data_IF_236288176219
#
_entry.id   IF_236288176219
#
_cell.length_a   1.000
_cell.length_b   1.000
_cell.length_c   1.000
_cell.angle_alpha   90.00
_cell.angle_beta   90.00
_cell.angle_gamma   90.00
#
_symmetry.space_group_name_H-M   'P 1'
#
loop_
_entity.id
_entity.type
_entity.pdbx_description
1 polymer ?
#
# COMPACT_ATOMS: atom_id res chain seq x y z
N UNK A 1 0.33 12.85 -22.98
CA UNK A 1 1.48 11.83 -22.56
C UNK A 1 0.78 11.98 -20.72
N UNK A 2 0.04 11.06 -20.52
CA UNK A 2 -0.66 10.80 -19.28
C UNK A 2 -1.29 9.97 -19.01
N UNK A 3 -0.14 8.61 -19.29
CA UNK A 3 -0.42 7.17 -19.05
C UNK A 3 0.30 6.35 -18.15
N UNK A 4 0.82 6.92 -17.08
CA UNK A 4 1.85 6.10 -15.78
C UNK A 4 1.10 6.45 -14.55
N UNK A 5 -0.01 6.80 -14.87
CA UNK A 5 -0.54 6.21 -12.88
C UNK A 5 -1.40 5.39 -12.94
N UNK A 6 -1.19 4.34 -12.73
CA UNK A 6 -1.92 3.55 -12.16
C UNK A 6 -2.64 3.21 -10.61
N UNK A 7 -3.31 3.76 -10.72
CA UNK A 7 -3.85 3.92 -9.46
C UNK A 7 -4.83 2.58 -8.87
N UNK A 8 -4.19 1.27 -8.42
CA UNK A 8 -4.30 0.07 -8.26
C UNK A 8 -5.72 0.77 -7.41
N UNK A 9 -6.91 -0.09 -8.24
CA UNK A 9 -8.35 0.29 -7.28
C UNK A 9 -7.85 -1.09 -6.48
N UNK A 10 -7.69 -0.49 -5.62
CA UNK A 10 -7.52 -0.84 -3.78
C UNK A 10 -9.21 -1.19 -3.31
N UNK A 11 -10.18 -2.36 -3.48
CA UNK A 11 -11.52 -1.96 -2.93
C UNK A 11 -11.44 -2.14 -1.27
N UNK A 12 -11.73 -0.91 -1.05
CA UNK A 12 -11.70 -1.04 0.58
C UNK A 12 -12.69 -2.35 0.99
N UNK A 13 -11.74 -2.94 1.87
CA UNK A 13 -12.74 -4.08 2.68
C UNK A 13 -13.08 -3.27 4.43
N UNK A 14 -14.52 -3.24 4.83
CA UNK A 14 -14.52 -2.61 6.18
C UNK A 14 -14.51 -4.08 7.07
N UNK A 15 -13.54 -3.16 8.30
CA UNK A 15 -12.98 -4.19 9.53
C UNK A 15 -14.47 -5.14 9.86
N UNK A 16 -15.66 -4.78 9.84
CA UNK A 16 -16.71 -5.88 10.13
C UNK A 16 -16.85 -7.19 9.69
N UNK A 17 -15.95 -7.17 8.10
CA UNK A 17 -16.05 -7.79 7.24
C UNK A 17 -15.52 -9.23 6.90
N UNK A 18 -14.54 -9.34 8.01
CA UNK A 18 -13.09 -10.33 8.65
C UNK A 18 -13.98 -11.53 9.44
N UNK A 19 -14.68 -12.61 8.50
CA UNK A 19 -14.56 -13.86 9.84
C UNK A 19 -14.09 -14.39 9.05
N UNK A 20 -12.50 -15.24 9.94
CA UNK A 20 -11.67 -15.96 9.46
C UNK A 20 -10.15 -15.73 8.78
N UNK A 21 -8.95 -15.54 9.65
CA UNK A 21 -8.27 -16.24 9.95
C UNK A 21 -7.64 -15.94 8.25
N UNK A 22 -8.31 -16.54 7.18
CA UNK A 22 -7.31 -16.55 5.87
C UNK A 22 -6.30 -15.35 5.57
N UNK A 23 -5.45 -15.67 4.82
CA UNK A 23 -4.34 -14.33 4.36
C UNK A 23 -5.19 -13.74 3.23
N UNK A 24 -5.22 -12.33 2.81
CA UNK A 24 -5.86 -11.70 2.15
C UNK A 24 -5.54 -11.74 0.55
N UNK A 25 -6.14 -12.24 0.08
CA UNK A 25 -5.40 -12.61 -1.31
C UNK A 25 -5.44 -11.40 -2.37
N UNK A 26 -6.00 -10.05 -2.08
CA UNK A 26 -5.35 -8.93 -3.16
C UNK A 26 -4.32 -8.41 -2.19
N UNK A 27 -3.82 -8.62 -0.99
CA UNK A 27 -3.08 -8.07 -0.50
C UNK A 27 -1.47 -8.92 -1.08
N UNK A 28 -1.59 -10.39 -0.81
CA UNK A 28 -0.70 -11.42 -1.71
C UNK A 28 -0.59 -11.07 -2.95
N UNK A 29 -1.69 -10.73 -3.57
CA UNK A 29 -1.52 -10.71 -5.25
C UNK A 29 -0.21 -9.88 -5.64
N UNK A 30 -0.70 -8.07 -5.15
CA UNK A 30 -0.34 -6.90 -4.68
C UNK A 30 1.38 -7.09 -4.22
N UNK A 31 1.72 -7.44 -3.16
CA UNK A 31 2.85 -7.64 -2.81
C UNK A 31 3.46 -8.73 -3.91
N UNK A 32 3.42 -9.73 -4.66
CA UNK A 32 3.50 -10.42 -5.27
C UNK A 32 4.03 -9.54 -6.72
N UNK A 33 3.11 -9.01 -7.47
CA UNK A 33 3.51 -8.06 -8.26
C UNK A 33 4.59 -6.78 -8.08
N UNK A 34 4.91 -6.29 -6.28
CA UNK A 34 6.13 -5.54 -5.94
C UNK A 34 7.25 -6.42 -6.34
N UNK A 35 7.11 -7.54 -5.60
CA UNK A 35 8.29 -8.56 -5.61
C UNK A 35 9.02 -8.71 -7.42
N UNK A 36 8.12 -9.16 -7.92
CA UNK A 36 8.22 -8.93 -9.56
C UNK A 36 9.04 -7.83 -10.17
N UNK A 37 8.60 -6.50 -10.16
CA UNK A 37 9.08 -5.55 -10.45
C UNK A 37 10.17 -5.11 -9.49
N UNK A 38 10.48 -5.23 -8.52
CA UNK A 38 11.86 -5.18 -7.83
C UNK A 38 13.13 -6.27 -8.20
N UNK A 39 12.04 -7.41 -8.13
CA UNK A 39 13.55 -8.77 -8.99
C UNK A 39 13.80 -8.43 -10.18
N UNK A 40 13.09 -7.18 -11.13
CA UNK A 40 13.02 -6.71 -12.65
C UNK A 40 13.98 -5.60 -12.57
N UNK A 41 14.28 -4.88 -10.91
CA UNK A 41 15.25 -3.46 -10.67
C UNK A 41 14.07 -2.72 -11.32
N UNK A 42 13.39 -2.08 -11.48
CA UNK A 42 12.08 -1.35 -11.71
C UNK A 42 11.91 -0.72 -10.20
N UNK A 43 11.80 -1.71 -9.14
CA UNK A 43 11.70 -0.72 -7.89
C UNK A 43 12.99 -1.03 -7.27
N UNK A 44 13.30 0.53 -7.11
CA UNK A 44 14.81 0.32 -6.30
C UNK A 44 14.74 0.53 -5.09
N UNK A 45 13.39 1.35 -4.58
CA UNK A 45 13.33 1.57 -3.16
C UNK A 45 11.75 1.48 -2.54
N UNK A 46 11.67 1.52 -1.45
CA UNK A 46 10.34 1.35 -0.81
C UNK A 46 9.85 1.66 0.38
N UNK A 47 8.44 2.46 1.05
CA UNK A 47 8.42 2.81 2.34
C UNK A 47 6.36 2.67 2.36
N UNK A 48 6.05 1.71 3.27
CA UNK A 48 5.43 1.92 4.10
C UNK A 48 4.74 1.63 5.16
N UNK A 49 3.38 1.22 5.45
CA UNK A 49 2.90 0.85 6.79
C UNK A 49 1.89 -0.22 6.29
N UNK A 50 1.96 -1.71 7.57
CA UNK A 50 1.90 -2.86 7.22
C UNK A 50 0.72 -2.88 8.47
N UNK A 51 -0.36 -3.61 8.01
CA UNK A 51 -1.80 -3.67 9.12
C UNK A 51 -1.47 -5.72 9.12
N UNK A 52 -1.19 -5.66 10.62
CA UNK A 52 -0.85 -7.37 10.61
C UNK A 52 -2.22 -8.01 11.43
N UNK A 53 -2.33 -8.89 11.01
CA UNK A 53 -3.70 -9.86 11.30
C UNK A 53 -4.48 -9.84 13.23
N UNK A 54 -3.02 -9.24 14.23
CA UNK A 54 -3.44 -8.53 15.68
C UNK A 54 -3.93 -7.24 15.22
N UNK A 55 -3.74 -6.60 14.64
CA UNK A 55 -4.05 -5.01 14.13
C UNK A 55 -3.03 -4.42 14.55
N UNK A 56 -1.98 -4.50 14.60
CA UNK A 56 -0.15 -4.05 14.96
C UNK A 56 -0.17 -3.62 13.82
N UNK A 57 0.26 -2.13 13.94
CA UNK A 57 0.64 -1.56 12.46
C UNK A 57 2.18 -1.73 12.87
N UNK A 58 2.96 -1.98 11.66
CA UNK A 58 4.30 -1.68 11.76
C UNK A 58 4.57 -0.47 10.28
N UNK A 59 5.90 -0.11 10.10
CA UNK A 59 6.05 0.95 9.20
C UNK A 59 7.52 0.34 9.04
N UNK A 60 8.00 0.50 7.81
CA UNK A 60 9.24 -0.02 7.72
C UNK A 60 9.40 0.52 5.89
N UNK A 61 10.75 1.29 5.40
CA UNK A 61 11.58 0.93 4.41
C UNK A 61 12.61 0.86 4.20
N UNK A 62 13.13 0.48 2.50
CA UNK A 62 14.27 -0.21 2.01
C UNK A 62 14.82 0.42 0.72
N UNK A 63 15.89 0.32 0.26
CA UNK A 63 16.48 0.57 -0.57
C UNK A 63 16.68 2.09 -0.84
N UNK A 64 16.69 2.82 -1.92
CA UNK A 64 16.70 4.05 -2.34
C UNK A 64 15.03 4.92 -1.86
N UNK A 65 15.45 5.10 -0.55
CA UNK A 65 14.75 6.47 -0.03
C UNK A 65 14.91 7.45 0.14
N UNK A 66 14.05 8.52 0.34
CA UNK A 66 14.28 9.97 0.90
C UNK A 66 14.67 10.91 -0.59
N UNK A 67 13.75 10.62 -1.87
CA UNK A 67 13.76 11.33 -2.51
C UNK A 67 12.22 12.04 -2.13
N UNK A 68 12.24 13.45 -2.57
CA UNK A 68 11.10 14.28 -2.70
C UNK A 68 9.92 13.49 -2.84
N UNK A 69 10.20 12.96 -4.03
CA UNK A 69 8.96 11.98 -4.56
C UNK A 69 8.36 11.16 -3.80
N UNK A 70 9.10 10.23 -2.92
CA UNK A 70 8.81 9.72 -2.53
C UNK A 70 7.70 9.80 -1.15
N UNK A 71 8.35 11.57 -0.55
CA UNK A 71 7.58 12.04 0.32
C UNK A 71 6.50 12.32 -0.10
N UNK A 72 6.13 12.91 -1.34
CA UNK A 72 5.17 13.74 -1.97
C UNK A 72 4.13 12.48 -2.46
N UNK A 73 4.35 11.55 -3.06
CA UNK A 73 3.70 9.92 -2.74
C UNK A 73 3.49 9.18 -1.28
N UNK A 74 4.00 9.18 -0.85
CA UNK A 74 3.34 8.70 0.92
C UNK A 74 2.18 9.78 1.62
N UNK A 75 2.66 11.26 1.21
CA UNK A 75 1.38 12.17 1.54
C UNK A 75 0.39 12.48 1.12
N UNK A 76 0.24 12.02 -0.61
CA UNK A 76 -0.79 11.49 -0.86
C UNK A 76 -1.93 9.78 -0.80
N UNK A 77 -1.15 9.41 -0.82
CA UNK A 77 -1.55 7.68 0.17
C UNK A 77 -2.11 8.33 1.21
N UNK A 78 -1.27 8.97 2.22
CA UNK A 78 -1.72 9.52 3.36
C UNK A 78 -3.30 10.27 3.39
N UNK A 79 -3.22 11.41 2.38
CA UNK A 79 -4.83 11.73 2.51
C UNK A 79 -5.60 11.43 1.44
N UNK A 80 -5.71 10.01 0.82
CA UNK A 80 -6.32 9.59 0.58
C UNK A 80 -6.83 8.49 1.21
N UNK A 81 -6.32 7.61 2.28
CA UNK A 81 -6.05 6.92 3.40
C UNK A 81 -6.98 7.28 4.57
N UNK A 82 -7.14 9.20 5.13
CA UNK A 82 -7.71 10.20 6.10
C UNK A 82 -9.37 9.89 4.76
N UNK A 83 -8.98 10.60 3.56
CA UNK A 83 -10.38 10.39 3.19
C UNK A 83 -11.30 9.42 3.29
N UNK A 84 -10.73 8.16 3.11
CA UNK A 84 -11.66 6.85 3.59
C UNK A 84 -12.03 6.64 4.83
N UNK A 85 -11.34 7.30 6.06
CA UNK A 85 -11.06 6.81 7.48
C UNK A 85 -12.70 7.86 7.62
N UNK A 86 -12.45 9.13 7.20
CA UNK A 86 -13.47 10.15 7.69
C UNK A 86 -15.22 10.10 6.79
N UNK A 87 -14.70 9.16 5.45
CA UNK A 87 -16.38 9.14 4.83
C UNK A 87 -17.20 8.17 5.54
N UNK A 88 -16.70 7.97 6.89
CA UNK A 88 -17.56 6.64 7.89
C UNK A 88 -18.20 7.53 8.31
N UNK A 89 -18.46 8.82 7.85
CA UNK A 89 -19.72 9.67 8.77
C UNK A 89 -20.82 9.68 8.01
#
# INVERSE_FOLDING_TARGET
MSDNIVSLRGKFIPPAAEPNAEPNAIVIEELERLLKAAKAGEIRGLAGAYVHKDKVVSYSYAGAVASYGMLGGLDCVKERLLRIATAQD
#
